data_IF_335471919613
#
_entry.id   IF_335471919613
#
_cell.length_a   1.000
_cell.length_b   1.000
_cell.length_c   1.000
_cell.angle_alpha   90.00
_cell.angle_beta   90.00
_cell.angle_gamma   90.00
#
_symmetry.space_group_name_H-M   'P 1'
#
loop_
_entity.id
_entity.type
_entity.pdbx_description
1 polymer ?
#
# COMPACT_ATOMS: atom_id res chain seq x y z
N UNK A 1 49.02 -47.26 -49.90
CA UNK A 1 50.01 -46.90 -48.81
C UNK A 1 49.32 -45.91 -48.01
N UNK A 2 48.92 -46.29 -47.06
CA UNK A 2 48.05 -44.72 -46.01
C UNK A 2 49.48 -43.85 -45.66
N UNK A 3 48.76 -42.81 -45.83
CA UNK A 3 49.82 -41.38 -45.00
C UNK A 3 48.81 -41.32 -44.12
N UNK A 4 49.81 -40.95 -43.00
CA UNK A 4 49.38 -40.83 -41.87
C UNK A 4 48.93 -38.72 -41.51
N UNK A 5 47.84 -38.83 -41.65
CA UNK A 5 47.32 -37.08 -41.24
C UNK A 5 47.57 -37.16 -39.59
N UNK A 6 48.43 -36.38 -39.28
CA UNK A 6 48.27 -36.00 -37.50
C UNK A 6 47.06 -34.98 -37.23
N UNK A 7 46.03 -35.77 -36.91
CA UNK A 7 45.17 -34.25 -36.13
C UNK A 7 45.49 -33.41 -34.78
N UNK A 8 46.14 -32.21 -35.27
CA UNK A 8 46.13 -31.62 -33.93
C UNK A 8 44.93 -31.26 -33.47
N UNK A 9 44.59 -31.79 -31.97
CA UNK A 9 43.79 -31.36 -31.70
C UNK A 9 43.84 -29.63 -30.44
N UNK A 10 43.78 -28.52 -30.52
CA UNK A 10 43.40 -27.49 -29.95
C UNK A 10 41.90 -27.47 -29.25
N UNK A 11 42.23 -27.90 -28.04
CA UNK A 11 41.71 -27.46 -27.14
C UNK A 11 41.35 -26.20 -26.54
N UNK A 12 40.21 -25.69 -27.09
CA UNK A 12 39.24 -24.20 -26.94
C UNK A 12 38.90 -24.35 -25.04
N UNK A 13 39.75 -23.37 -24.53
CA UNK A 13 38.87 -23.84 -23.23
C UNK A 13 38.01 -22.91 -22.92
N UNK A 14 36.59 -23.80 -23.34
CA UNK A 14 35.03 -23.28 -23.33
C UNK A 14 35.32 -22.73 -21.79
N UNK A 15 34.66 -20.73 -22.41
CA UNK A 15 34.51 -19.85 -20.96
C UNK A 15 33.25 -20.54 -20.29
N UNK A 16 33.73 -20.42 -19.01
CA UNK A 16 33.24 -21.37 -17.66
C UNK A 16 31.97 -20.12 -17.70
N UNK A 17 30.69 -20.30 -17.52
CA UNK A 17 29.81 -19.40 -17.72
C UNK A 17 29.91 -19.56 -16.30
N UNK A 18 29.75 -17.88 -15.71
CA UNK A 18 29.72 -17.52 -14.35
C UNK A 18 27.92 -17.80 -14.27
N UNK A 19 27.93 -18.39 -12.93
CA UNK A 19 26.74 -18.47 -12.25
C UNK A 19 26.39 -16.60 -12.16
N UNK A 20 24.93 -16.72 -13.08
CA UNK A 20 24.24 -15.77 -12.94
C UNK A 20 23.19 -15.90 -11.40
N UNK A 21 23.77 -15.14 -10.58
CA UNK A 21 23.18 -14.95 -9.15
C UNK A 21 22.07 -14.27 -9.87
N UNK A 22 21.06 -14.75 -9.97
CA UNK A 22 19.48 -14.13 -9.83
C UNK A 22 19.49 -13.51 -8.50
N UNK A 23 19.24 -12.21 -8.60
CA UNK A 23 18.38 -11.60 -6.84
C UNK A 23 17.40 -12.43 -6.74
N UNK A 24 17.54 -13.08 -5.28
CA UNK A 24 16.58 -13.42 -4.64
C UNK A 24 15.49 -12.64 -4.63
N UNK A 25 14.02 -12.83 -4.96
CA UNK A 25 12.91 -11.96 -4.95
C UNK A 25 13.40 -11.39 -3.43
N UNK A 26 12.84 -10.22 -3.23
CA UNK A 26 12.81 -9.30 -2.31
C UNK A 26 11.73 -9.44 -1.91
N UNK A 27 10.96 -10.34 -0.87
CA UNK A 27 9.62 -10.03 -0.35
C UNK A 27 9.06 -8.86 -0.50
N UNK A 28 7.87 -8.59 -1.44
CA UNK A 28 7.41 -7.33 -1.85
C UNK A 28 6.07 -7.62 -1.08
N UNK A 29 5.61 -6.96 -0.43
CA UNK A 29 4.78 -6.55 0.32
C UNK A 29 3.92 -5.49 -0.65
N UNK A 30 2.95 -6.06 -1.24
CA UNK A 30 1.71 -4.80 -1.64
C UNK A 30 1.15 -3.82 -1.03
N UNK A 31 1.24 -2.91 -1.40
CA UNK A 31 1.16 -1.43 -0.60
C UNK A 31 0.18 -0.59 -1.24
N UNK A 32 -0.16 0.51 -0.83
CA UNK A 32 -1.25 1.46 -1.11
C UNK A 32 -0.38 2.83 -0.50
N UNK A 33 0.12 3.83 -1.28
CA UNK A 33 0.35 5.48 -0.79
C UNK A 33 -0.59 6.30 -1.82
N UNK A 34 -0.84 7.34 -0.65
CA UNK A 34 -1.79 8.49 -1.25
C UNK A 34 -1.45 9.40 -0.73
N UNK A 35 -1.96 10.69 -1.28
CA UNK A 35 -1.47 11.96 -0.71
C UNK A 35 -2.84 12.04 -0.90
N UNK A 36 -3.96 13.25 0.14
CA UNK A 36 -5.02 13.48 0.34
C UNK A 36 -4.69 14.94 0.83
N UNK A 37 -5.24 16.40 0.07
CA UNK A 37 -5.42 17.57 0.06
C UNK A 37 -6.41 17.72 0.99
N UNK A 38 -7.10 18.51 1.70
CA UNK A 38 -7.87 18.67 2.68
C UNK A 38 -7.88 21.03 2.42
N UNK A 39 -8.55 21.65 2.32
CA UNK A 39 -9.13 22.81 2.30
C UNK A 39 -9.20 23.30 4.09
N UNK A 40 -9.25 22.30 4.88
CA UNK A 40 -9.60 22.51 6.49
C UNK A 40 -8.65 22.21 7.58
N UNK A 41 -8.43 22.53 8.60
CA UNK A 41 -7.64 22.15 9.47
C UNK A 41 -6.94 20.72 9.76
N UNK A 42 -5.85 20.03 10.30
CA UNK A 42 -5.74 18.87 10.46
C UNK A 42 -6.15 18.50 11.43
N UNK A 43 -6.11 19.21 12.89
CA UNK A 43 -7.29 18.62 13.79
C UNK A 43 -8.76 18.07 13.60
N UNK A 44 -9.18 18.82 12.48
CA UNK A 44 -10.62 17.92 11.99
C UNK A 44 -10.22 17.02 11.41
N UNK A 45 -9.21 17.48 10.09
CA UNK A 45 -9.59 15.81 9.18
C UNK A 45 -8.92 14.69 10.46
N UNK A 46 -7.87 14.92 10.81
CA UNK A 46 -7.47 13.84 12.02
C UNK A 46 -8.61 12.99 13.15
N UNK A 47 -9.15 14.26 13.57
CA UNK A 47 -10.59 13.89 14.37
C UNK A 47 -11.92 12.98 13.56
N UNK A 48 -11.79 13.37 12.47
CA UNK A 48 -13.19 13.10 11.79
C UNK A 48 -12.27 11.39 10.82
N UNK A 49 -11.26 11.32 10.73
CA UNK A 49 -10.47 10.09 10.69
C UNK A 49 -10.65 9.18 11.82
N UNK A 50 -10.24 9.56 12.70
CA UNK A 50 -10.18 8.70 14.11
C UNK A 50 -11.40 8.12 14.71
N UNK A 51 -12.70 9.15 14.37
CA UNK A 51 -13.90 8.89 14.86
C UNK A 51 -14.72 7.93 13.50
N UNK A 52 -14.10 7.87 12.33
CA UNK A 52 -14.55 7.00 11.05
C UNK A 52 -14.30 5.47 11.66
N UNK A 53 -12.64 5.13 12.21
CA UNK A 53 -11.88 4.19 12.04
C UNK A 53 -12.90 3.26 13.24
N UNK A 54 -12.86 4.66 14.72
CA UNK A 54 -14.14 4.21 15.79
C UNK A 54 -14.99 3.67 15.45
N UNK A 55 -16.02 4.20 14.49
CA UNK A 55 -16.99 3.62 14.13
C UNK A 55 -17.42 2.30 13.49
N UNK A 56 -15.65 1.64 12.36
CA UNK A 56 -15.53 0.98 12.23
C UNK A 56 -15.50 -0.22 13.24
N UNK A 57 -14.89 0.41 14.35
CA UNK A 57 -15.24 -0.81 15.33
C UNK A 57 -16.26 -1.15 15.95
N UNK A 58 -16.41 -2.54 16.31
CA UNK A 58 -15.75 -3.53 16.87
C UNK A 58 -16.35 -4.49 15.28
N UNK A 59 -15.26 -4.98 14.79
CA UNK A 59 -15.19 -6.07 13.90
C UNK A 59 -16.26 -6.99 13.40
N UNK A 60 -17.89 -7.03 14.44
CA UNK A 60 -18.66 -7.98 14.68
C UNK A 60 -20.34 -7.63 14.29
N UNK A 61 -19.81 -6.15 13.89
CA UNK A 61 -21.28 -5.58 13.44
C UNK A 61 -21.54 -5.08 12.07
N UNK A 62 -20.72 -5.14 11.25
CA UNK A 62 -20.22 -4.18 9.84
C UNK A 62 -19.68 -4.98 8.87
N UNK A 63 -20.24 -5.50 7.75
CA UNK A 63 -19.60 -5.70 6.75
C UNK A 63 -18.06 -4.92 6.25
N UNK A 64 -17.76 -3.76 6.76
CA UNK A 64 -16.94 -2.86 6.65
C UNK A 64 -16.00 -2.78 8.04
N UNK A 65 -16.24 -3.36 8.53
CA UNK A 65 -15.50 -3.55 10.33
C UNK A 65 -14.07 -3.91 10.12
N UNK A 66 -13.50 -3.96 11.22
CA UNK A 66 -12.23 -4.85 11.62
C UNK A 66 -11.10 -3.43 11.36
N UNK A 67 -11.21 -2.37 11.32
CA UNK A 67 -10.32 -1.22 11.58
C UNK A 67 -9.94 -1.08 13.41
N UNK A 68 -8.73 -1.17 13.67
CA UNK A 68 -8.58 -1.14 15.05
C UNK A 68 -7.35 0.00 14.76
N UNK A 69 -8.22 1.04 15.72
CA UNK A 69 -6.88 1.85 16.38
C UNK A 69 -5.88 1.91 16.87
N UNK A 70 -4.62 2.21 16.81
CA UNK A 70 -3.43 1.44 17.72
C UNK A 70 -2.89 2.17 18.10
N UNK A 71 -2.33 3.69 17.36
CA UNK A 71 -2.29 4.77 18.18
C UNK A 71 -2.25 6.06 17.27
N UNK A 72 -2.99 7.51 18.09
CA UNK A 72 -2.72 8.09 17.41
C UNK A 72 -2.18 9.81 18.45
N UNK A 73 -1.73 10.41 17.32
CA UNK A 73 -1.13 11.73 18.16
C UNK A 73 -1.54 13.39 16.96
N UNK A 74 -1.30 14.48 17.25
CA UNK A 74 -1.36 15.16 16.44
C UNK A 74 -1.37 15.11 14.57
N UNK A 75 0.13 14.25 14.67
CA UNK A 75 0.38 14.26 13.27
C UNK A 75 0.74 13.20 13.23
N UNK A 76 -0.16 12.04 13.13
CA UNK A 76 0.00 10.29 13.02
C UNK A 76 -0.88 9.44 13.17
N UNK A 77 -1.84 9.08 12.60
CA UNK A 77 -2.52 8.00 12.90
C UNK A 77 -2.53 6.61 12.60
N UNK A 78 -1.74 5.47 13.74
CA UNK A 78 -2.03 4.54 13.36
C UNK A 78 -2.73 3.10 13.54
N UNK A 79 -3.53 2.01 12.34
CA UNK A 79 -4.85 1.39 12.68
C UNK A 79 -3.79 0.22 11.95
N UNK A 80 -4.70 -0.49 12.55
CA UNK A 80 -4.68 -2.13 11.61
C UNK A 80 -5.99 -2.45 11.17
N UNK A 81 -6.36 -3.29 10.05
CA UNK A 81 -7.54 -3.53 9.32
C UNK A 81 -7.34 -4.97 9.20
N UNK A 82 -8.38 -5.98 9.24
CA UNK A 82 -8.48 -7.06 9.29
C UNK A 82 -9.61 -7.39 8.45
N UNK A 83 -9.18 -8.11 7.25
CA UNK A 83 -10.21 -8.80 6.67
C UNK A 83 -10.95 -9.73 7.19
N UNK A 84 -12.32 -9.78 6.73
CA UNK A 84 -13.23 -10.38 7.11
C UNK A 84 -13.05 -12.66 8.09
N UNK A 85 -12.50 -12.52 6.98
CA UNK A 85 -11.88 -13.97 6.87
C UNK A 85 -10.44 -14.03 8.23
N UNK A 86 -10.23 -13.09 8.51
CA UNK A 86 -8.67 -12.74 9.19
C UNK A 86 -7.89 -13.19 8.52
N UNK A 87 -7.75 -13.66 7.01
CA UNK A 87 -6.61 -13.98 5.89
C UNK A 87 -5.74 -12.86 6.01
N UNK A 88 -5.62 -12.00 6.11
CA UNK A 88 -5.10 -10.71 5.67
C UNK A 88 -5.16 -9.51 7.10
N UNK A 89 -3.84 -9.22 7.47
CA UNK A 89 -3.95 -8.00 8.24
C UNK A 89 -3.00 -7.30 7.16
N UNK A 90 -4.02 -5.90 7.33
CA UNK A 90 -2.84 -4.65 6.67
C UNK A 90 -3.13 -3.16 8.18
N UNK A 91 -1.41 -3.05 8.19
CA UNK A 91 -1.14 -2.19 8.53
C UNK A 91 -1.04 -0.68 8.06
N UNK A 92 -1.61 0.30 8.38
CA UNK A 92 -2.53 1.67 8.09
C UNK A 92 -1.95 2.58 8.52
N UNK A 93 -1.34 3.67 8.21
CA UNK A 93 -0.91 4.73 8.62
C UNK A 93 -1.55 6.10 7.74
N UNK A 94 -1.39 7.42 8.77
CA UNK A 94 -2.25 8.48 8.47
C UNK A 94 -0.67 9.53 9.29
N UNK A 95 -0.59 10.07 8.30
CA UNK A 95 0.80 11.28 8.83
C UNK A 95 0.31 12.74 8.37
N UNK A 96 -0.07 13.47 9.06
CA UNK A 96 -0.95 15.07 9.01
C UNK A 96 0.16 15.53 8.81
N UNK A 97 0.00 16.88 8.04
CA UNK A 97 1.15 17.78 7.67
C UNK A 97 0.14 19.15 7.18
N UNK A 98 -0.16 20.50 8.42
CA UNK A 98 -0.74 21.73 8.43
C UNK A 98 0.31 22.18 7.57
N UNK A 99 0.12 22.91 6.19
CA UNK A 99 0.24 24.01 5.61
C UNK A 99 0.33 25.22 5.82
N UNK A 100 1.47 25.50 6.12
CA UNK A 100 1.50 26.90 6.95
C UNK A 100 0.88 28.07 6.51
N UNK A 101 1.05 28.09 4.98
CA UNK A 101 0.51 29.33 4.40
C UNK A 101 -1.19 29.36 4.53
N UNK A 102 -1.80 28.15 4.57
CA UNK A 102 -3.59 28.56 4.27
C UNK A 102 -3.81 27.74 5.22
N UNK A 103 -3.21 27.18 6.30
CA UNK A 103 -3.87 26.18 7.27
C UNK A 103 -4.51 25.25 6.94
N UNK A 104 -4.48 24.26 5.57
CA UNK A 104 -4.97 23.80 5.07
C UNK A 104 -4.04 22.08 5.46
N UNK A 105 -4.81 20.95 5.44
CA UNK A 105 -4.05 19.53 5.98
C UNK A 105 -4.01 18.84 4.62
N UNK A 106 -2.34 18.40 4.59
CA UNK A 106 -2.41 17.46 3.87
C UNK A 106 -1.91 16.02 5.06
N UNK A 107 -2.56 14.93 4.28
CA UNK A 107 -2.63 14.16 4.67
C UNK A 107 -1.54 12.46 3.90
N UNK A 108 -0.46 12.17 4.24
CA UNK A 108 -0.11 11.07 3.62
C UNK A 108 -0.65 9.52 3.98
N UNK A 109 -1.36 9.07 3.72
CA UNK A 109 -2.17 7.79 3.79
C UNK A 109 -1.87 6.65 3.28
N UNK A 110 -1.29 5.54 4.10
CA UNK A 110 -0.17 4.37 3.45
C UNK A 110 -1.21 3.43 4.30
N UNK A 111 -1.04 2.31 3.38
CA UNK A 111 -1.99 0.74 3.44
C UNK A 111 -0.85 -0.11 2.77
N UNK A 112 -0.30 -1.38 3.65
CA UNK A 112 0.35 -2.18 3.35
C UNK A 112 0.05 -3.39 4.01
N UNK A 113 0.07 -4.68 3.28
CA UNK A 113 -0.69 -6.03 4.16
C UNK A 113 1.00 -6.57 4.13
N UNK A 114 0.65 -7.61 5.47
CA UNK A 114 1.86 -7.86 6.11
C UNK A 114 2.19 -9.65 6.28
N UNK A 115 0.95 -10.17 5.10
CA UNK A 115 1.07 -11.05 4.62
C UNK A 115 1.95 -11.51 3.36
N UNK A 116 2.69 -12.78 3.21
CA UNK A 116 3.51 -12.90 2.02
C UNK A 116 2.59 -13.57 0.87
N UNK A 117 1.22 -13.23 0.40
CA UNK A 117 0.64 -14.24 -0.58
C UNK A 117 0.58 -13.42 -1.32
N UNK A 118 0.37 -12.25 -2.23
CA UNK A 118 0.01 -11.80 -3.02
C UNK A 118 0.59 -10.77 -3.72
N UNK A 119 0.98 -10.86 -4.90
CA UNK A 119 1.93 -10.07 -5.70
C UNK A 119 0.95 -8.77 -6.45
N UNK A 120 0.01 -9.27 -6.34
CA UNK A 120 -0.95 -8.12 -6.82
C UNK A 120 -2.56 -8.13 -5.67
N UNK A 121 -2.53 -7.03 -5.12
CA UNK A 121 -3.69 -7.04 -3.98
C UNK A 121 -4.92 -6.59 -4.73
N UNK A 122 -5.10 -6.60 -6.08
CA UNK A 122 -6.09 -5.81 -7.14
C UNK A 122 -6.87 -5.34 -6.41
N UNK A 123 -5.78 -3.98 -5.59
CA UNK A 123 -6.51 -2.78 -5.05
C UNK A 123 -7.27 -2.82 -3.65
N UNK A 124 -6.73 -3.72 -2.68
CA UNK A 124 -7.29 -3.93 -1.34
C UNK A 124 -6.50 -3.17 -0.40
N UNK A 125 -5.08 -2.33 -1.10
CA UNK A 125 -4.23 -1.76 0.19
C UNK A 125 -5.23 -0.36 0.27
N UNK A 126 -5.77 0.43 -1.92
CA UNK A 126 -6.26 1.20 -2.60
C UNK A 126 -8.22 1.67 -0.99
N UNK A 127 -8.43 0.25 -1.81
CA UNK A 127 -9.89 -0.21 -0.89
C UNK A 127 -9.51 0.31 0.81
N UNK A 128 -8.85 -0.19 1.82
CA UNK A 128 -8.90 -0.01 2.91
C UNK A 128 -8.63 1.25 3.29
N UNK A 129 -7.95 2.31 2.31
CA UNK A 129 -7.79 3.83 2.51
C UNK A 129 -9.47 4.74 2.26
N UNK A 130 -9.63 4.49 0.86
CA UNK A 130 -11.00 4.62 0.23
C UNK A 130 -12.13 4.63 1.38
N UNK A 131 -12.10 3.51 1.69
CA UNK A 131 -13.25 3.02 3.03
C UNK A 131 -13.64 3.83 3.96
N UNK A 132 -12.45 4.67 4.28
CA UNK A 132 -12.02 5.78 5.56
C UNK A 132 -12.71 6.94 5.15
N UNK A 133 -11.67 7.50 3.95
CA UNK A 133 -11.84 8.27 3.20
C UNK A 133 -13.89 8.57 2.89
N UNK A 134 -14.11 8.00 2.17
CA UNK A 134 -15.25 7.47 1.70
C UNK A 134 -16.73 7.51 2.34
N UNK A 135 -16.37 6.69 3.85
CA UNK A 135 -17.56 6.57 5.01
C UNK A 135 -17.61 7.93 5.73
N UNK A 136 -15.82 8.58 6.00
CA UNK A 136 -16.16 9.14 6.85
C UNK A 136 -16.25 10.86 5.97
N UNK A 137 -16.85 10.62 4.89
CA UNK A 137 -17.41 12.13 3.86
C UNK A 137 -16.32 12.93 3.81
N UNK A 138 -15.01 12.68 4.12
CA UNK A 138 -13.54 13.39 3.46
C UNK A 138 -13.65 13.14 2.27
N UNK A 139 -14.15 12.55 1.16
CA UNK A 139 -14.13 12.97 0.09
C UNK A 139 -14.61 13.56 -0.75
N UNK A 140 -15.71 14.13 0.01
CA UNK A 140 -16.31 15.85 -0.23
C UNK A 140 -16.02 16.58 0.39
N UNK A 141 -15.63 16.85 1.08
CA UNK A 141 -14.83 17.94 2.08
C UNK A 141 -14.54 19.18 1.27
N UNK A 142 -14.16 20.55 1.36
CA UNK A 142 -13.37 21.41 1.01
C UNK A 142 -12.40 21.15 0.96
N UNK A 143 -12.05 21.57 -0.71
CA UNK A 143 -10.55 21.56 -1.16
C UNK A 143 -9.80 20.14 -1.27
N UNK A 144 -10.89 19.01 -1.18
CA UNK A 144 -10.08 17.90 -1.15
C UNK A 144 -10.14 17.27 -2.55
N UNK A 145 -8.48 16.72 -2.29
CA UNK A 145 -8.07 16.22 -4.08
C UNK A 145 -6.96 15.05 -3.13
N UNK A 146 -7.37 13.65 -3.98
CA UNK A 146 -6.33 12.97 -4.36
C UNK A 146 -5.61 12.67 -5.19
N UNK A 147 -4.22 12.61 -4.43
CA UNK A 147 -3.00 12.56 -5.70
C UNK A 147 -2.28 10.54 -5.26
N UNK A 148 -2.94 10.09 -6.68
CA UNK A 148 -2.60 8.68 -6.70
C UNK A 148 -2.66 8.22 -7.90
N UNK A 149 -2.02 6.63 -8.32
CA UNK A 149 -1.52 6.23 -9.52
C UNK A 149 -1.35 4.85 -9.24
N UNK A 150 -1.34 3.86 -10.23
CA UNK A 150 -1.19 2.83 -10.35
C UNK A 150 0.56 2.20 -9.28
N UNK A 151 1.45 3.15 -9.91
CA UNK A 151 2.72 2.99 -9.16
C UNK A 151 2.71 3.19 -7.64
N UNK A 152 1.66 4.06 -7.21
CA UNK A 152 1.71 4.24 -5.89
C UNK A 152 0.86 3.27 -4.92
N UNK A 153 -0.10 2.94 -5.53
CA UNK A 153 -1.69 1.68 -5.33
C UNK A 153 -1.45 0.87 -6.48
N UNK A 154 -1.23 -0.32 -6.18
CA UNK A 154 -0.95 -1.04 -7.54
C UNK A 154 -2.72 -1.71 -7.39
N UNK A 155 -2.88 -2.03 -8.59
CA UNK A 155 -4.66 -2.14 -9.16
C UNK A 155 -5.60 -1.02 -8.99
N UNK A 156 -4.70 0.15 -8.53
CA UNK A 156 -5.96 1.15 -8.38
C UNK A 156 -7.24 1.52 -9.60
N UNK A 157 -6.55 1.26 -10.36
CA UNK A 157 -7.83 1.61 -11.96
C UNK A 157 -8.56 0.98 -11.88
N UNK A 158 -8.64 -0.41 -11.30
CA UNK A 158 -9.35 -1.70 -11.16
C UNK A 158 -10.25 -2.11 -9.75
N UNK A 159 -9.69 -1.07 -8.75
CA UNK A 159 -10.39 -1.57 -7.74
C UNK A 159 -11.94 -1.01 -7.63
N UNK A 160 -12.53 -2.52 -7.44
CA UNK A 160 -13.67 -2.42 -6.55
C UNK A 160 -13.69 -2.34 -5.48
N UNK A 161 -14.06 -1.23 -4.56
CA UNK A 161 -14.50 -1.00 -3.04
C UNK A 161 -15.65 -1.05 -2.77
N UNK A 162 -15.83 -1.83 -2.14
CA UNK A 162 -17.32 -1.72 -1.66
C UNK A 162 -17.82 -0.68 -0.81
N UNK A 163 -18.27 -0.26 -1.23
CA UNK A 163 -19.27 0.50 -0.41
C UNK A 163 -20.19 0.83 0.06
#
# INVERSE_FOLDING_TARGET
>A
MRALLVLASALIPGLFGSPVVLPAPVPYHAFCKTLWLFGMPCDDVGSILVQQILAFSPVNVCEKCHYMLVSTSNMSIEVFHTSSENLHCESMEFILHTTVLTGSCRVSAQSSSLALTTLLDVGLNYCNLNNLLTASGLNLAPGFTELTSEWACLGYGFAACIT
#
